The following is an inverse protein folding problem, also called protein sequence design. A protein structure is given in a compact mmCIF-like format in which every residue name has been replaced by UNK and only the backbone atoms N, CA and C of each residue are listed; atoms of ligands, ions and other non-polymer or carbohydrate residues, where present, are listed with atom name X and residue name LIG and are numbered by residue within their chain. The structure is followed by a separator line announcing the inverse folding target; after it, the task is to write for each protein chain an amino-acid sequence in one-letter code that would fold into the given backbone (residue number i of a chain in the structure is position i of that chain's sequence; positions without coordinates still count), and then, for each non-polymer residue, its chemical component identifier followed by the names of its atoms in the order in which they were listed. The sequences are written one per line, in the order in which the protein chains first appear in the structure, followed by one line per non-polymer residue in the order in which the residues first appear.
data_IF_390835127034
#
_entry.id   IF_390835127034
#
_cell.length_a   1.000
_cell.length_b   1.000
_cell.length_c   1.000
_cell.angle_alpha   90.00
_cell.angle_beta   90.00
_cell.angle_gamma   90.00
#
_symmetry.space_group_name_H-M   'P 1'
#
loop_
_entity.id
_entity.type
_entity.pdbx_description
1 polymer ?
#
# COMPACT_ATOMS: atom_id res chain seq x y z
N UNK A 1 6.40 -9.36 -8.61
CA UNK A 1 5.84 -9.38 -9.44
C UNK A 1 6.41 -8.35 -10.62
N UNK A 2 7.29 -8.95 -11.69
CA UNK A 2 7.61 -8.10 -12.81
C UNK A 2 7.25 -7.54 -13.95
N UNK A 3 7.27 -6.50 -14.90
CA UNK A 3 6.24 -6.05 -15.93
C UNK A 3 7.33 -5.15 -16.64
N UNK A 4 7.06 -5.25 -18.06
CA UNK A 4 7.83 -4.86 -18.92
C UNK A 4 7.31 -3.13 -19.05
N UNK A 5 7.53 -1.97 -19.12
CA UNK A 5 6.76 -0.64 -20.27
C UNK A 5 7.79 -0.73 -21.15
N UNK A 6 6.66 -0.29 -22.36
CA UNK A 6 7.32 0.43 -23.34
C UNK A 6 7.55 1.91 -23.38
N UNK A 7 8.49 2.09 -23.94
CA UNK A 7 8.96 3.77 -24.45
C UNK A 7 7.87 4.29 -25.76
N UNK A 8 7.24 5.56 -25.04
CA UNK A 8 6.73 6.49 -25.83
C UNK A 8 7.32 7.09 -26.92
N UNK A 9 6.74 7.29 -28.23
CA UNK A 9 7.93 8.03 -28.93
C UNK A 9 8.25 9.26 -28.53
N UNK A 10 7.50 10.10 -27.23
CA UNK A 10 8.04 11.15 -26.68
C UNK A 10 9.05 11.05 -25.63
N UNK A 11 9.03 9.35 -25.02
CA UNK A 11 9.91 8.62 -24.31
C UNK A 11 11.26 8.63 -25.09
N UNK A 12 11.06 8.09 -26.55
CA UNK A 12 12.45 7.68 -27.31
C UNK A 12 12.97 8.75 -27.61
N UNK A 13 12.57 10.13 -28.14
CA UNK A 13 12.79 11.12 -28.31
C UNK A 13 13.46 11.78 -27.14
N UNK A 14 12.74 12.26 -26.24
CA UNK A 14 14.27 12.30 -24.64
C UNK A 14 14.93 11.57 -24.66
N UNK A 15 14.90 10.53 -24.75
CA UNK A 15 16.10 9.37 -24.34
C UNK A 15 17.26 9.40 -25.35
N UNK A 16 16.81 10.24 -26.69
CA UNK A 16 17.84 10.45 -27.50
C UNK A 16 18.50 11.54 -27.35
N UNK A 17 18.02 12.75 -26.41
CA UNK A 17 18.70 13.92 -26.03
C UNK A 17 19.46 13.66 -25.07
N UNK A 18 19.30 12.96 -24.76
CA UNK A 18 20.07 12.27 -23.21
C UNK A 18 21.53 11.66 -23.57
N UNK A 19 21.94 11.26 -25.02
CA UNK A 19 22.66 10.61 -25.91
C UNK A 19 23.48 11.80 -26.16
N UNK A 20 23.05 12.88 -26.48
CA UNK A 20 23.03 14.29 -26.40
C UNK A 20 24.00 14.76 -25.50
N UNK A 21 23.91 14.16 -24.43
CA UNK A 21 24.13 14.91 -23.25
C UNK A 21 23.24 15.95 -22.44
N UNK A 22 22.01 15.99 -22.79
CA UNK A 22 21.18 16.75 -21.72
C UNK A 22 20.46 15.70 -20.51
N UNK A 23 19.86 16.15 -19.79
CA UNK A 23 19.46 15.22 -18.78
C UNK A 23 17.45 14.67 -18.40
N UNK A 24 17.24 13.34 -18.89
CA UNK A 24 16.34 13.71 -18.39
C UNK A 24 16.00 13.32 -16.79
N UNK A 25 14.92 13.61 -16.35
CA UNK A 25 14.91 13.99 -15.23
C UNK A 25 13.15 13.18 -15.00
N UNK A 26 13.19 12.28 -14.42
CA UNK A 26 11.74 11.56 -14.03
C UNK A 26 11.14 11.96 -12.75
N UNK A 27 9.70 12.37 -12.83
CA UNK A 27 9.65 13.34 -12.15
C UNK A 27 8.08 12.76 -11.35
N UNK A 28 7.09 11.78 -11.93
CA UNK A 28 5.96 11.01 -11.07
C UNK A 28 5.78 9.59 -12.13
N UNK A 29 5.25 8.92 -11.26
CA UNK A 29 4.58 8.02 -11.73
C UNK A 29 2.94 7.57 -12.19
N UNK A 30 2.47 7.46 -12.69
CA UNK A 30 1.12 7.36 -12.78
C UNK A 30 0.39 5.59 -12.54
N UNK A 31 -0.89 5.57 -12.23
CA UNK A 31 -1.30 4.08 -12.77
C UNK A 31 -2.93 4.28 -12.79
N UNK A 32 -3.62 3.43 -13.67
CA UNK A 32 -4.79 3.26 -14.00
C UNK A 32 -5.54 2.36 -14.10
N UNK A 33 -6.53 1.92 -14.39
CA UNK A 33 -7.68 0.92 -14.31
C UNK A 33 -7.91 1.27 -16.41
N UNK A 34 -6.74 1.15 -16.78
CA UNK A 34 -7.09 1.01 -18.57
C UNK A 34 -7.09 -0.43 -19.11
N UNK A 35 -7.02 -0.44 -20.47
CA UNK A 35 -7.41 -1.97 -21.06
C UNK A 35 -6.38 -2.53 -21.41
N UNK A 36 -6.65 -3.73 -21.27
CA UNK A 36 -5.43 -4.54 -21.59
C UNK A 36 -4.69 -4.59 -22.96
N UNK A 37 -4.86 -3.63 -23.92
CA UNK A 37 -4.28 -3.34 -25.09
C UNK A 37 -3.40 -2.10 -24.69
N UNK A 38 -2.47 -2.01 -25.63
CA UNK A 38 -1.36 -0.55 -25.24
C UNK A 38 -2.01 0.02 -26.97
N UNK A 39 -2.34 0.97 -26.42
CA UNK A 39 -2.59 1.77 -28.05
C UNK A 39 -1.63 2.01 -28.60
N UNK A 40 -0.91 2.69 -29.75
CA UNK A 40 -0.15 3.36 -30.73
C UNK A 40 -0.38 4.83 -30.21
N UNK A 41 1.15 5.74 -29.84
CA UNK A 41 0.97 6.83 -29.85
C UNK A 41 0.02 7.81 -28.53
N UNK A 42 0.46 6.66 -27.42
CA UNK A 42 -0.07 7.58 -26.18
C UNK A 42 1.05 8.37 -25.81
N UNK A 43 0.20 9.83 -25.38
CA UNK A 43 0.27 10.61 -24.23
C UNK A 43 0.45 11.06 -23.11
N UNK A 44 -0.42 10.21 -22.68
CA UNK A 44 -0.97 9.88 -21.35
C UNK A 44 -1.88 8.10 -20.87
N UNK A 45 -2.19 8.25 -20.01
CA UNK A 45 -2.53 7.13 -19.79
C UNK A 45 -3.90 6.69 -20.30
N UNK A 46 -4.35 5.34 -20.67
CA UNK A 46 -5.94 5.14 -21.09
C UNK A 46 -6.94 5.73 -19.96
N UNK A 47 -6.45 5.29 -18.51
CA UNK A 47 -7.65 5.63 -17.90
C UNK A 47 -6.55 5.71 -16.27
N UNK A 48 -6.28 7.08 -16.01
CA UNK A 48 -5.20 7.38 -15.03
C UNK A 48 -6.50 7.41 -13.94
N UNK A 49 -6.15 6.51 -12.82
CA UNK A 49 -6.86 6.60 -11.59
C UNK A 49 -5.68 7.57 -10.55
N UNK A 50 -4.79 7.36 -10.42
CA UNK A 50 -3.73 7.93 -9.31
C UNK A 50 -2.02 8.24 -9.84
N UNK A 51 -1.83 9.34 -9.84
CA UNK A 51 -0.48 10.28 -9.80
C UNK A 51 0.05 10.32 -9.19
N UNK A 52 1.71 10.46 -8.37
CA UNK A 52 2.22 10.76 -7.20
C UNK A 52 3.92 10.97 -7.85
N UNK A 53 4.40 11.73 -7.35
CA UNK A 53 5.79 12.19 -7.21
C UNK A 53 6.50 10.84 -7.20
N UNK A 54 7.64 10.68 -7.67
CA UNK A 54 8.79 9.87 -7.23
C UNK A 54 9.63 10.32 -6.44
N UNK A 55 9.17 9.10 -5.09
CA UNK A 55 9.76 9.17 -3.84
C UNK A 55 11.25 8.32 -3.44
N UNK A 56 11.56 7.92 -4.23
CA UNK A 56 12.99 7.28 -3.78
C UNK A 56 13.33 7.71 -5.65
N UNK A 57 15.00 7.29 -5.73
CA UNK A 57 15.54 7.40 -6.99
C UNK A 57 17.10 6.38 -6.59
N UNK A 58 17.31 5.47 -6.95
CA UNK A 58 18.57 4.47 -6.67
C UNK A 58 19.12 4.36 -8.36
N UNK A 59 20.23 4.94 -8.19
CA UNK A 59 21.23 4.18 -9.40
C UNK A 59 21.40 2.42 -9.30
N UNK A 60 21.09 2.33 -10.70
CA UNK A 60 20.98 0.70 -10.40
C UNK A 60 22.36 0.45 -11.76
N UNK A 61 23.01 -0.90 -11.48
CA UNK A 61 23.79 -1.42 -12.79
C UNK A 61 22.94 -1.00 -14.15
N UNK A 62 23.56 -0.24 -15.09
CA UNK A 62 23.09 0.35 -16.56
C UNK A 62 21.28 0.98 -16.13
N UNK A 63 21.76 1.62 -15.29
CA UNK A 63 19.95 2.51 -15.86
C UNK A 63 19.68 3.47 -13.79
N UNK A 64 18.55 3.42 -13.55
CA UNK A 64 17.81 4.10 -12.55
C UNK A 64 16.85 3.61 -12.26
N UNK A 65 16.24 3.08 -10.94
CA UNK A 65 15.45 2.46 -10.35
C UNK A 65 14.63 3.81 -9.71
N UNK A 66 13.59 4.04 -9.89
CA UNK A 66 12.21 4.83 -9.03
C UNK A 66 11.30 4.52 -8.37
N UNK A 67 10.73 4.33 -7.39
CA UNK A 67 10.22 3.74 -6.64
C UNK A 67 9.11 4.83 -5.94
N UNK A 68 7.66 4.59 -5.83
CA UNK A 68 6.51 5.46 -4.73
C UNK A 68 5.89 4.15 -4.45
N UNK A 69 5.52 4.81 -3.05
CA UNK A 69 4.13 4.50 -2.39
C UNK A 69 2.72 4.42 -3.15
N UNK A 70 2.25 3.47 -3.69
CA UNK A 70 1.09 3.99 -3.42
C UNK A 70 0.33 3.65 -1.93
N UNK A 71 -0.34 4.95 -1.18
CA UNK A 71 -1.25 5.20 -0.04
C UNK A 71 -2.31 4.48 0.19
N UNK A 72 -2.40 3.74 1.01
CA UNK A 72 -3.57 2.89 1.91
C UNK A 72 -4.85 3.64 1.33
N UNK A 73 -4.90 5.05 1.52
CA UNK A 73 -6.27 5.78 1.40
C UNK A 73 -6.50 6.17 -0.04
N UNK A 74 -5.85 5.71 -0.72
CA UNK A 74 -5.54 5.08 -2.25
C UNK A 74 -6.09 4.09 -3.36
N UNK A 75 -7.27 3.58 -3.32
CA UNK A 75 -7.95 1.81 -3.72
C UNK A 75 -9.26 1.96 -4.25
N UNK A 76 -9.81 1.08 -4.34
CA UNK A 76 -11.06 0.78 -5.21
C UNK A 76 -10.84 0.70 -6.43
N UNK A 77 -9.84 0.36 -6.95
CA UNK A 77 -9.61 0.22 -8.62
C UNK A 77 -8.79 -0.79 -8.83
N UNK A 78 -8.63 -1.38 -9.96
CA UNK A 78 -7.65 -2.56 -11.02
C UNK A 78 -6.72 -2.02 -11.58
N UNK A 79 -5.38 -2.16 -10.54
CA UNK A 79 -4.03 -1.29 -11.57
C UNK A 79 -3.94 -2.29 -12.62
N UNK A 80 -4.58 -1.69 -13.81
CA UNK A 80 -3.76 -2.18 -15.04
C UNK A 80 -2.77 -1.97 -16.09
N UNK A 81 -2.63 -0.69 -15.98
CA UNK A 81 -1.52 0.33 -16.25
C UNK A 81 -1.28 1.27 -15.83
N UNK A 82 0.50 1.13 -15.96
CA UNK A 82 1.26 1.72 -15.35
C UNK A 82 2.15 3.25 -16.17
N UNK A 83 2.23 4.12 -15.66
CA UNK A 83 3.11 5.47 -16.37
C UNK A 83 4.29 5.50 -15.56
N UNK A 84 5.34 6.33 -16.65
CA UNK A 84 6.38 7.21 -16.47
C UNK A 84 6.26 8.07 -16.48
N UNK A 85 6.81 9.59 -16.13
CA UNK A 85 5.94 10.30 -16.70
C UNK A 85 7.27 11.90 -15.99
N UNK A 86 8.08 12.31 -17.10
CA UNK A 86 9.21 13.41 -17.02
C UNK A 86 8.80 14.87 -16.13
N UNK A 87 9.65 15.61 -15.78
CA UNK A 87 8.90 16.84 -15.32
C UNK A 87 8.41 18.01 -15.71
N UNK A 88 8.69 17.59 -17.73
CA UNK A 88 7.69 18.26 -18.46
C UNK A 88 6.39 18.03 -18.57
N UNK A 89 5.97 16.59 -17.80
CA UNK A 89 4.04 16.10 -17.81
C UNK A 89 4.79 14.94 -18.88
N UNK A 90 5.69 14.99 -19.69
CA UNK A 90 5.48 14.19 -21.13
C UNK A 90 5.42 12.40 -20.34
N UNK A 91 4.69 11.39 -20.89
CA UNK A 91 4.86 10.04 -21.22
C UNK A 91 5.91 9.39 -21.39
N UNK A 92 7.08 8.96 -20.92
CA UNK A 92 8.13 8.25 -20.71
C UNK A 92 8.18 7.21 -21.30
N UNK A 93 7.28 5.73 -20.60
CA UNK A 93 7.15 4.84 -20.46
C UNK A 93 5.63 4.49 -20.51
N UNK A 94 5.16 3.71 -21.10
CA UNK A 94 3.50 3.02 -20.71
C UNK A 94 3.53 1.55 -20.60
N UNK A 95 3.25 0.79 -19.85
CA UNK A 95 3.03 -0.58 -19.70
C UNK A 95 1.94 -1.28 -19.38
N UNK A 96 1.25 -1.96 -19.76
CA UNK A 96 0.38 -3.03 -19.23
C UNK A 96 0.72 -3.55 -18.26
N UNK A 97 -0.18 -3.73 -17.04
CA UNK A 97 0.11 -5.22 -16.02
C UNK A 97 -1.20 -5.96 -16.10
N UNK A 98 -1.18 -7.14 -15.68
CA UNK A 98 -2.09 -8.13 -15.17
C UNK A 98 -2.87 -7.21 -13.93
N UNK A 99 -4.53 -7.48 -13.86
CA UNK A 99 -5.34 -6.51 -13.19
C UNK A 99 -4.77 -7.03 -11.65
N UNK A 100 -4.30 -6.29 -10.94
CA UNK A 100 -4.48 -6.34 -9.64
C UNK A 100 -4.94 -5.61 -8.55
N UNK A 101 -5.82 -5.90 -7.44
CA UNK A 101 -6.44 -4.77 -6.94
C UNK A 101 -6.38 -4.20 -6.13
N UNK A 102 -6.33 -3.08 -5.98
CA UNK A 102 -5.42 -1.76 -5.00
C UNK A 102 -7.06 -1.51 -4.11
N UNK A 103 -7.08 -2.38 -2.72
CA UNK A 103 -8.00 -2.72 -1.60
C UNK A 103 -8.08 -0.65 -1.67
N UNK A 104 -9.61 -0.14 -1.25
CA UNK A 104 -9.72 1.36 -0.83
C UNK A 104 -9.60 1.13 0.99
N UNK A 105 -9.68 2.53 1.13
CA UNK A 105 -9.80 2.42 2.65
C UNK A 105 -11.25 2.14 2.86
N UNK A 106 -12.67 2.24 2.12
CA UNK A 106 -13.71 1.89 2.97
C UNK A 106 -13.99 0.06 2.83
N UNK A 107 -13.33 -0.81 2.18
CA UNK A 107 -13.42 -1.89 2.50
C UNK A 107 -12.81 -2.61 3.87
N UNK A 108 -12.37 -2.11 4.89
CA UNK A 108 -11.28 -2.05 6.06
C UNK A 108 -10.72 -3.06 5.44
N UNK A 109 -9.77 -3.10 4.41
CA UNK A 109 -8.60 -3.08 3.95
C UNK A 109 -7.65 -2.11 3.38
N UNK A 110 -7.09 -1.59 4.30
CA UNK A 110 -5.68 -0.94 3.92
C UNK A 110 -4.66 -1.56 3.38
N UNK A 111 -4.27 -1.45 2.42
CA UNK A 111 -2.82 -2.27 1.86
C UNK A 111 -2.11 -0.85 1.34
N UNK A 112 -1.20 -0.50 1.99
CA UNK A 112 -0.23 0.09 0.86
C UNK A 112 0.86 -0.97 -0.13
N UNK A 113 0.84 -0.28 -1.17
CA UNK A 113 1.64 -0.69 -2.77
C UNK A 113 2.33 -0.13 -2.74
N UNK A 114 3.84 -1.00 -2.67
CA UNK A 114 5.28 -0.16 -2.94
C UNK A 114 5.36 -0.41 -4.72
N UNK A 115 5.43 0.49 -5.40
CA UNK A 115 5.82 0.68 -7.14
C UNK A 115 7.06 1.01 -7.18
N UNK A 116 7.98 -0.38 -7.34
CA UNK A 116 9.32 0.18 -7.93
C UNK A 116 9.01 -0.12 -9.24
N UNK A 117 9.78 0.89 -10.11
CA UNK A 117 9.99 1.11 -11.80
C UNK A 117 11.53 1.20 -11.75
N UNK A 118 12.38 0.25 -12.72
CA UNK A 118 13.45 0.35 -12.85
C UNK A 118 13.44 0.52 -14.45
N UNK A 119 13.95 1.83 -14.75
CA UNK A 119 14.23 1.97 -15.92
C UNK A 119 15.91 1.30 -16.25
N UNK A 120 16.00 0.67 -17.11
CA UNK A 120 17.61 0.27 -17.80
C UNK A 120 17.64 0.88 -18.80
N UNK A 121 18.82 1.22 -19.21
CA UNK A 121 19.44 1.98 -20.22
C UNK A 121 19.93 1.09 -21.07
N UNK A 122 19.87 0.20 -21.74
CA UNK A 122 20.42 -1.21 -22.11
C UNK A 122 20.40 -0.69 -23.83
N UNK A 123 21.25 -1.25 -24.47
CA UNK A 123 21.15 -1.46 -26.34
C UNK A 123 19.71 -1.54 -26.55
N UNK A 124 19.24 -2.52 -25.94
CA UNK A 124 17.56 -2.80 -25.76
C UNK A 124 16.50 -1.82 -24.40
N UNK A 125 16.30 -0.43 -24.88
CA UNK A 125 15.81 0.25 -24.27
C UNK A 125 14.70 0.12 -23.81
N UNK A 126 14.49 -0.84 -22.41
CA UNK A 126 13.44 -1.48 -21.78
C UNK A 126 12.99 -0.97 -20.90
N UNK A 127 12.23 -0.30 -20.11
CA UNK A 127 11.62 -0.30 -18.67
C UNK A 127 10.79 -1.71 -17.90
N UNK A 128 11.66 -1.88 -17.11
CA UNK A 128 10.88 -3.18 -15.90
C UNK A 128 10.68 -2.38 -14.87
N UNK A 129 8.90 -3.03 -14.68
CA UNK A 129 8.36 -2.33 -13.32
C UNK A 129 8.28 -3.45 -12.17
N UNK A 130 8.61 -3.46 -11.21
CA UNK A 130 8.54 -4.56 -10.29
C UNK A 130 7.62 -3.96 -9.16
N UNK A 131 6.43 -4.85 -8.82
CA UNK A 131 5.39 -4.40 -7.81
C UNK A 131 6.09 -5.33 -6.22
N UNK A 132 5.88 -4.72 -5.53
CA UNK A 132 6.03 -5.46 -3.99
C UNK A 132 5.10 -4.84 -3.85
N UNK A 133 4.13 -5.80 -3.65
CA UNK A 133 2.93 -5.49 -2.88
C UNK A 133 3.34 -5.68 -1.13
N UNK A 134 3.27 -4.99 -0.22
CA UNK A 134 3.42 -4.71 1.09
C UNK A 134 2.39 -4.87 1.79
N UNK A 135 1.09 -5.71 1.88
CA UNK A 135 0.09 -5.36 2.52
C UNK A 135 0.12 -6.04 3.95
N UNK A 136 0.18 -4.41 4.78
CA UNK A 136 0.07 -4.16 6.05
C UNK A 136 -1.75 -3.91 6.58
N UNK A 137 -2.19 -5.24 6.80
CA UNK A 137 -3.37 -5.31 7.38
C UNK A 137 -3.48 -4.61 8.95
N UNK A 138 -4.44 -3.88 8.85
CA UNK A 138 -4.78 -2.93 10.05
C UNK A 138 -6.43 -3.22 10.08
N UNK A 139 -6.96 -3.90 11.64
CA UNK A 139 -8.06 -4.08 12.09
C UNK A 139 -8.11 -3.05 13.72
N UNK A 140 -8.54 -2.19 13.23
CA UNK A 140 -9.17 -1.47 14.85
C UNK A 140 -10.79 -1.58 15.34
N UNK A 141 -10.78 -1.39 16.74
CA UNK A 141 -12.18 -0.93 17.18
C UNK A 141 -12.39 -0.98 18.77
N UNK A 142 -13.56 -1.03 18.95
CA UNK A 142 -13.79 -0.55 20.27
C UNK A 142 -14.75 -1.35 20.92
N UNK A 143 -14.74 -2.27 22.01
CA UNK A 143 -15.06 -3.11 22.23
C UNK A 143 -15.57 -3.01 23.92
N UNK A 144 -16.78 -2.70 24.62
CA UNK A 144 -17.39 -2.74 26.02
C UNK A 144 -16.87 -3.58 26.98
N UNK A 145 -16.37 -3.35 27.92
CA UNK A 145 -15.81 -4.26 28.74
C UNK A 145 -17.01 -4.65 29.71
N UNK A 146 -17.46 -6.19 30.11
CA UNK A 146 -18.67 -6.58 30.58
C UNK A 146 -18.01 -6.09 32.16
N UNK A 147 -19.10 -5.65 33.25
CA UNK A 147 -18.39 -5.86 34.67
C UNK A 147 -18.40 -7.21 35.27
N UNK A 148 -16.95 -7.20 36.03
CA UNK A 148 -17.30 -8.50 36.69
C UNK A 148 -16.06 -9.27 35.79
N UNK A 149 -15.92 -9.67 34.56
CA UNK A 149 -14.90 -10.02 33.84
C UNK A 149 -13.29 -10.05 34.18
N UNK A 150 -12.80 -10.69 34.18
CA UNK A 150 -11.61 -10.35 34.28
C UNK A 150 -10.49 -11.10 32.84
N UNK A 151 -11.20 -11.62 31.99
CA UNK A 151 -10.66 -11.49 30.38
C UNK A 151 -12.42 -11.43 29.54
N UNK A 152 -11.39 -10.48 27.99
CA UNK A 152 -12.30 -10.35 27.11
C UNK A 152 -11.81 -11.00 25.94
N UNK A 153 -12.49 -11.45 25.06
CA UNK A 153 -12.29 -11.51 23.43
C UNK A 153 -12.71 -10.46 22.80
N UNK A 154 -11.51 -10.72 22.20
CA UNK A 154 -12.29 -9.48 20.70
C UNK A 154 -11.87 -9.93 19.62
N UNK A 155 -13.54 -10.25 18.75
CA UNK A 155 -13.00 -10.33 17.45
C UNK A 155 -12.64 -9.42 16.36
N UNK A 156 -11.75 -10.45 15.59
CA UNK A 156 -11.24 -9.08 14.48
C UNK A 156 -12.63 -9.05 13.19
N UNK A 157 -13.32 -7.93 12.82
CA UNK A 157 -14.08 -8.15 11.71
C UNK A 157 -13.13 -7.14 10.22
N UNK A 158 -12.96 -7.97 9.20
CA UNK A 158 -12.81 -9.17 8.95
C UNK A 158 -11.70 -9.93 9.53
N UNK A 159 -11.48 -11.25 9.72
CA UNK A 159 -10.54 -11.53 10.07
C UNK A 159 -8.98 -11.18 9.41
N UNK A 160 -7.84 -11.53 9.90
CA UNK A 160 -7.11 -11.81 8.92
C UNK A 160 -6.75 -13.08 8.46
N UNK A 161 -5.81 -13.06 7.24
CA UNK A 161 -5.37 -14.37 6.86
C UNK A 161 -5.23 -15.73 7.92
N UNK A 162 -5.45 -16.84 6.95
CA UNK A 162 -5.75 -17.96 8.06
C UNK A 162 -4.12 -18.40 8.58
N UNK A 163 -3.41 -18.27 9.56
CA UNK A 163 -2.57 -18.89 10.12
C UNK A 163 -1.35 -17.58 10.56
N UNK A 164 -2.15 -16.17 9.99
CA UNK A 164 -1.28 -15.00 10.44
C UNK A 164 -1.76 -14.45 11.99
N UNK A 165 -0.52 -14.14 12.32
CA UNK A 165 -0.76 -13.57 13.55
C UNK A 165 -0.15 -12.11 14.12
N UNK A 166 -1.69 -11.30 13.93
CA UNK A 166 -1.17 -9.96 13.67
C UNK A 166 -0.73 -9.35 15.42
N UNK A 167 0.32 -8.06 15.45
CA UNK A 167 0.83 -7.51 16.87
C UNK A 167 -0.51 -6.93 17.08
N UNK A 168 -0.65 -6.85 18.18
CA UNK A 168 -2.14 -6.35 18.78
C UNK A 168 -1.53 -5.26 19.93
N UNK A 169 -2.03 -3.94 19.50
CA UNK A 169 -1.95 -3.06 20.98
C UNK A 169 -3.17 -2.79 21.15
N UNK A 170 -3.48 -2.48 22.53
CA UNK A 170 -4.79 -1.96 22.78
C UNK A 170 -4.77 -1.08 23.95
N UNK A 171 -5.61 0.20 24.11
CA UNK A 171 -5.80 0.73 25.23
C UNK A 171 -6.81 0.42 26.13
N UNK A 172 -7.16 0.73 26.90
CA UNK A 172 -8.90 0.68 27.61
C UNK A 172 -8.90 1.91 28.36
N UNK A 173 -9.85 2.92 27.89
CA UNK A 173 -10.93 3.97 28.62
C UNK A 173 -11.51 3.83 29.76
N UNK A 174 -11.73 4.52 30.64
CA UNK A 174 -11.62 3.89 31.87
C UNK A 174 -12.92 5.28 32.11
N UNK A 175 -13.78 4.89 32.80
CA UNK A 175 -15.37 5.93 33.54
C UNK A 175 -14.30 6.96 34.59
N UNK A 176 -14.94 8.73 34.22
CA UNK A 176 -13.87 9.36 35.79
C UNK A 176 -14.28 8.52 36.95
N UNK A 177 -13.08 8.34 37.64
CA UNK A 177 -13.10 7.89 38.73
C UNK A 177 -12.72 6.42 38.77
N UNK A 178 -12.14 5.75 37.50
CA UNK A 178 -12.56 4.00 38.01
C UNK A 178 -10.62 4.00 37.82
N UNK A 179 -11.07 2.48 38.46
CA UNK A 179 -9.15 1.78 38.81
C UNK A 179 -8.70 1.67 37.21
N UNK A 180 -7.64 1.19 37.16
CA UNK A 180 -6.26 0.82 36.62
C UNK A 180 -6.68 -0.44 36.14
N UNK A 181 -7.02 -1.02 35.15
CA UNK A 181 -6.51 -2.58 35.07
C UNK A 181 -5.30 -2.32 34.41
N UNK A 182 -4.45 -3.34 34.77
CA UNK A 182 -3.29 -3.55 33.59
C UNK A 182 -3.53 -4.99 33.26
N UNK A 183 -2.86 -5.03 31.66
CA UNK A 183 -3.47 -5.94 30.82
C UNK A 183 -2.18 -6.37 30.13
N UNK A 184 -3.04 -7.81 30.27
CA UNK A 184 -2.10 -8.79 29.35
C UNK A 184 -2.44 -9.49 28.06
N UNK A 185 -2.22 -9.88 26.99
CA UNK A 185 -2.66 -10.26 25.67
C UNK A 185 -1.85 -12.01 25.90
N UNK A 186 -2.85 -12.60 26.38
CA UNK A 186 -2.66 -14.03 26.46
C UNK A 186 -2.79 -15.16 25.35
N UNK A 187 -3.97 -14.78 24.10
CA UNK A 187 -3.70 -15.12 22.96
C UNK A 187 -4.19 -14.24 22.06
N UNK A 188 -3.30 -14.47 20.54
CA UNK A 188 -3.69 -13.85 19.71
C UNK A 188 -3.66 -14.56 18.61
N UNK A 189 -4.57 -14.27 17.22
CA UNK A 189 -5.39 -15.30 16.34
C UNK A 189 -5.69 -14.34 15.00
N UNK A 190 -5.45 -14.99 13.91
CA UNK A 190 -6.07 -14.12 12.52
C UNK A 190 -7.16 -13.93 12.98
N UNK A 191 -8.58 -14.72 13.53
CA UNK A 191 -9.56 -14.08 14.08
C UNK A 191 -9.92 -13.15 14.84
N UNK A 192 -9.23 -13.28 16.07
CA UNK A 192 -8.82 -11.83 16.91
C UNK A 192 -7.97 -12.41 18.52
N UNK A 193 -8.03 -11.58 19.30
CA UNK A 193 -6.93 -11.79 20.55
C UNK A 193 -7.84 -11.68 21.86
N UNK A 194 -7.48 -12.12 22.69
CA UNK A 194 -7.80 -12.69 24.38
C UNK A 194 -6.85 -11.82 25.21
N UNK A 195 -7.62 -10.68 25.67
CA UNK A 195 -6.75 -10.39 26.69
C UNK A 195 -7.50 -10.35 28.03
N UNK A 196 -6.20 -10.70 28.52
CA UNK A 196 -6.63 -10.52 30.73
C UNK A 196 -6.22 -9.28 31.14
N UNK A 197 -7.19 -9.35 32.46
CA UNK A 197 -6.94 -7.95 33.07
C UNK A 197 -6.28 -8.65 34.50
N UNK A 198 -5.62 -7.81 35.58
CA UNK A 198 -5.25 -8.00 36.66
C UNK A 198 -6.29 -8.37 37.97
N UNK A 199 -7.63 -8.09 37.64
CA UNK A 199 -8.28 -8.07 38.78
C UNK A 199 -10.31 -7.60 37.03
N UNK A 200 -10.74 -8.43 37.90
CA UNK A 200 -12.53 -7.89 37.53
C UNK A 200 -13.06 -6.79 37.15
N UNK A 201 -13.17 -5.86 35.98
CA UNK A 201 -13.46 -5.06 35.38
C UNK A 201 -14.61 -4.46 37.08
N UNK A 202 -14.26 -3.26 37.55
CA UNK A 202 -15.29 -2.54 38.42
C UNK A 202 -16.38 -2.32 38.32
N UNK A 203 -16.93 -1.41 37.15
CA UNK A 203 -17.80 -0.68 37.14
C UNK A 203 -18.08 -0.94 35.17
N UNK A 204 -19.60 -0.42 34.99
CA UNK A 204 -19.66 -0.33 33.38
C UNK A 204 -18.81 0.87 32.97
N UNK A 205 -18.70 0.99 31.59
CA UNK A 205 -18.07 2.21 31.34
C UNK A 205 -16.60 1.95 30.96
N UNK A 206 -16.44 0.96 30.97
CA UNK A 206 -14.67 0.81 30.49
C UNK A 206 -14.94 -0.11 28.85
N UNK A 207 -13.97 0.49 28.05
CA UNK A 207 -14.21 0.31 26.33
C UNK A 207 -12.93 -0.07 26.01
N UNK A 208 -12.79 -1.00 25.56
CA UNK A 208 -11.48 -1.54 24.38
C UNK A 208 -11.25 -0.70 23.62
N UNK A 209 -9.87 -0.13 23.29
CA UNK A 209 -9.87 0.65 22.26
C UNK A 209 -8.49 -0.65 21.09
N UNK A 210 -8.58 -1.16 20.34
CA UNK A 210 -7.29 -1.73 20.15
C UNK A 210 -7.04 -1.38 18.67
N UNK A 211 -5.67 -2.04 18.28
CA UNK A 211 -4.91 -1.86 17.08
C UNK A 211 -4.17 -2.74 16.40
N UNK A 212 -4.31 -3.97 15.84
CA UNK A 212 -3.62 -4.94 15.17
C UNK A 212 -3.37 -4.41 13.83
N UNK A 213 -1.69 -4.95 13.70
CA UNK A 213 -1.46 -4.59 12.13
C UNK A 213 -0.80 -6.05 12.12
N UNK A 214 -1.00 -6.56 11.08
CA UNK A 214 0.14 -7.50 10.36
C UNK A 214 0.92 -7.05 9.39
N UNK A 215 2.09 -6.89 9.28
CA UNK A 215 2.96 -6.81 8.11
C UNK A 215 3.67 -7.40 7.71
#
# INVERSE_FOLDING_TARGET
MSYALQLTDAGLAKLATVLDGQRLVLSQIAVGSGTTDTPAGLAALVHEEYRTDIQSRTPVAGGIRVSVVLPENVGGFLVREIGLIDIDGLLIAYGVCPAFPKAGAGDGYASAVTLSLTLLLTTAQTVQVNVLPQATHIRNGVVPLAVGEDTVEVVFGPSFPEGAIPSVSFEIERPAGGDFLVRDIISSTASGFTAKFTGPVPASGYYLHYNAILT
#
